data_IF_874451857885
#
_entry.id   IF_874451857885
#
_cell.length_a   1.000
_cell.length_b   1.000
_cell.length_c   1.000
_cell.angle_alpha   90.00
_cell.angle_beta   90.00
_cell.angle_gamma   90.00
#
_symmetry.space_group_name_H-M   'P 1'
#
loop_
_entity.id
_entity.type
_entity.pdbx_description
1 polymer ?
#
# COMPACT_ATOMS: atom_id res chain seq x y z
N UNK A 1 24.73 2.94 -9.70
CA UNK A 1 24.16 2.26 -8.97
C UNK A 1 22.80 1.59 -9.16
N UNK A 2 22.54 0.43 -9.99
CA UNK A 2 21.03 -0.38 -10.37
C UNK A 2 20.36 -0.50 -9.18
N UNK A 3 19.27 0.46 -9.01
CA UNK A 3 18.52 -0.19 -7.81
C UNK A 3 17.49 -1.04 -8.55
N UNK A 4 17.61 -2.47 -8.15
CA UNK A 4 17.09 -3.28 -8.51
C UNK A 4 15.88 -3.21 -7.60
N UNK A 5 14.36 -2.61 -7.88
CA UNK A 5 13.33 -2.96 -7.33
C UNK A 5 13.11 -3.94 -6.82
N UNK A 6 12.74 -4.17 -5.51
CA UNK A 6 12.52 -5.78 -5.05
C UNK A 6 10.48 -5.63 -5.81
N UNK A 7 10.95 -6.68 -6.36
CA UNK A 7 9.54 -7.15 -7.08
C UNK A 7 9.03 -8.24 -6.41
N UNK A 8 8.32 -8.02 -4.96
CA UNK A 8 7.26 -9.12 -4.43
C UNK A 8 6.32 -10.48 -5.11
N UNK A 9 7.03 -11.24 -4.53
CA UNK A 9 6.34 -12.65 -5.15
C UNK A 9 4.91 -13.12 -5.03
N UNK A 10 4.81 -12.84 -3.86
CA UNK A 10 3.20 -13.39 -3.01
C UNK A 10 2.25 -12.53 -4.15
N UNK A 11 0.71 -13.33 -4.50
CA UNK A 11 -0.15 -12.38 -4.48
C UNK A 11 -1.14 -11.78 -3.75
N UNK A 12 -0.89 -11.83 -1.98
CA UNK A 12 -1.71 -11.59 -1.09
C UNK A 12 -0.90 -10.10 -1.15
N UNK A 13 -1.69 -9.34 -0.31
CA UNK A 13 -1.50 -7.55 -0.61
C UNK A 13 -0.36 -7.55 0.55
N UNK A 14 -0.56 -8.04 2.18
CA UNK A 14 -0.17 -8.11 3.10
C UNK A 14 1.52 -8.72 2.94
N UNK A 15 1.32 -10.09 2.49
CA UNK A 15 2.37 -10.63 1.99
C UNK A 15 3.59 -9.89 1.42
N UNK A 16 3.14 -9.32 0.18
CA UNK A 16 3.74 -8.38 -0.44
C UNK A 16 4.76 -7.25 0.30
N UNK A 17 3.36 -6.81 1.45
CA UNK A 17 4.30 -5.92 2.31
C UNK A 17 5.46 -6.02 3.08
N UNK A 18 5.05 -7.06 3.30
CA UNK A 18 5.85 -8.05 4.33
C UNK A 18 7.39 -8.43 3.64
N UNK A 19 7.63 -8.55 2.66
CA UNK A 19 8.73 -8.90 1.35
C UNK A 19 9.38 -7.88 1.01
N UNK A 20 8.33 -6.57 0.87
CA UNK A 20 9.16 -5.24 0.78
C UNK A 20 10.08 -4.98 1.75
N UNK A 21 9.16 -4.62 3.07
CA UNK A 21 9.59 -4.10 4.48
C UNK A 21 11.14 -5.40 4.84
N UNK A 22 10.97 -6.46 4.82
CA UNK A 22 11.83 -6.98 4.87
C UNK A 22 13.46 -7.42 4.25
N UNK A 23 13.10 -7.00 2.76
CA UNK A 23 14.16 -6.65 2.19
C UNK A 23 14.60 -5.64 2.14
N UNK A 24 13.89 -4.36 2.98
CA UNK A 24 15.04 -2.78 3.06
C UNK A 24 15.35 -3.19 4.88
N UNK A 25 14.93 -4.10 5.32
CA UNK A 25 15.66 -4.69 6.57
C UNK A 25 15.04 -4.13 7.78
N UNK A 26 13.52 -3.73 7.67
CA UNK A 26 12.43 -2.75 8.48
C UNK A 26 12.78 -3.84 9.59
N UNK A 27 12.95 -3.46 11.13
CA UNK A 27 12.56 -3.77 11.77
C UNK A 27 10.78 -4.77 12.53
N UNK A 28 11.07 -5.95 12.63
CA UNK A 28 9.33 -6.55 12.77
C UNK A 28 8.83 -5.46 13.99
N UNK A 29 9.09 -4.55 14.81
CA UNK A 29 7.91 -3.84 15.42
C UNK A 29 7.51 -2.75 14.26
N UNK A 30 8.30 -2.69 13.11
CA UNK A 30 8.16 -1.37 12.08
C UNK A 30 6.85 -2.85 11.24
N UNK A 31 7.74 -3.99 10.70
CA UNK A 31 6.85 -4.45 9.79
C UNK A 31 5.29 -4.85 10.86
N UNK A 32 4.82 -4.81 11.72
CA UNK A 32 3.72 -5.17 12.90
C UNK A 32 2.79 -3.53 12.30
N UNK A 33 3.92 -2.40 12.62
CA UNK A 33 2.89 -1.36 12.26
C UNK A 33 2.63 -0.85 11.32
N UNK A 34 3.28 -1.02 10.05
CA UNK A 34 2.88 -1.07 8.93
C UNK A 34 1.10 -2.02 8.61
N UNK A 35 2.02 -2.73 8.57
CA UNK A 35 0.25 -4.16 8.46
C UNK A 35 -0.46 -4.04 8.97
N UNK A 36 -0.69 -3.44 10.56
CA UNK A 36 -1.60 -2.56 11.09
C UNK A 36 -2.31 -1.60 10.22
N UNK A 37 -1.90 -0.59 9.68
CA UNK A 37 -2.46 0.18 9.42
C UNK A 37 -2.61 0.24 7.74
N UNK A 38 -1.97 -0.50 6.96
CA UNK A 38 -2.77 -1.08 5.91
C UNK A 38 -3.70 -1.47 5.69
N UNK A 39 -3.92 -2.29 6.64
CA UNK A 39 -5.10 -3.23 6.75
C UNK A 39 -6.38 -2.32 7.65
N UNK A 40 -6.27 -1.49 8.35
CA UNK A 40 -6.77 -0.65 8.76
C UNK A 40 -7.32 0.23 7.55
N UNK A 41 -6.30 1.06 6.98
CA UNK A 41 -6.84 1.89 5.83
C UNK A 41 -7.91 1.19 4.38
N UNK A 42 -7.51 -0.39 4.01
CA UNK A 42 -8.38 -1.27 3.16
C UNK A 42 -10.04 -1.04 4.17
N UNK A 43 -9.68 -1.49 5.14
CA UNK A 43 -11.30 -1.48 6.06
C UNK A 43 -11.84 -0.40 6.35
N UNK A 44 -11.28 0.46 6.13
CA UNK A 44 -12.12 1.91 6.53
C UNK A 44 -12.56 2.42 5.02
N UNK A 45 -11.53 2.39 3.50
CA UNK A 45 -11.95 2.33 2.88
C UNK A 45 -13.43 2.02 2.45
N UNK A 46 -12.85 0.87 2.68
CA UNK A 46 -13.83 -0.13 2.31
C UNK A 46 -15.48 -0.40 2.97
N UNK A 47 -15.90 0.61 3.90
CA UNK A 47 -16.56 0.87 5.10
C UNK A 47 -17.94 1.40 4.23
N UNK A 48 -18.15 1.60 3.21
CA UNK A 48 -18.89 2.67 2.55
C UNK A 48 -19.33 1.84 1.02
N UNK A 49 -19.22 0.68 1.28
CA UNK A 49 -19.70 -0.23 0.11
C UNK A 49 -19.17 0.20 -1.31
N UNK A 50 -17.52 1.13 -1.67
CA UNK A 50 -17.14 1.09 -2.80
C UNK A 50 -15.98 1.46 -2.01
N UNK A 51 -14.93 -0.18 -2.33
CA UNK A 51 -13.54 -0.48 -2.18
C UNK A 51 -12.99 0.65 -3.75
N UNK A 52 -12.12 1.45 -3.27
CA UNK A 52 -11.56 2.10 -4.59
C UNK A 52 -10.21 1.99 -4.72
N UNK A 53 -9.25 1.28 -5.85
CA UNK A 53 -8.16 1.35 -5.69
C UNK A 53 -7.33 2.75 -5.06
N UNK A 54 -6.35 2.59 -4.15
CA UNK A 54 -5.52 3.84 -4.47
C UNK A 54 -4.88 4.87 -5.36
N UNK A 55 -5.09 4.09 -6.25
CA UNK A 55 -4.36 4.96 -7.38
C UNK A 55 -5.57 5.99 -8.47
N UNK A 56 -6.74 5.74 -7.46
CA UNK A 56 -8.37 6.57 -8.39
C UNK A 56 -8.21 7.23 -7.16
N UNK A 57 -8.46 7.21 -5.69
CA UNK A 57 -8.23 7.61 -4.64
C UNK A 57 -7.47 8.47 -5.17
N UNK A 58 -8.49 10.07 -5.05
CA UNK A 58 -7.46 11.45 -4.72
C UNK A 58 -6.83 12.29 -6.05
N UNK A 59 -7.30 11.35 -7.21
CA UNK A 59 -7.29 12.11 -8.80
C UNK A 59 -8.82 13.17 -8.40
N UNK A 60 -7.88 14.90 -7.61
CA UNK A 60 -8.88 15.47 -7.90
C UNK A 60 -8.84 16.09 -9.31
N UNK A 61 -10.51 15.97 -10.06
CA UNK A 61 -10.88 16.18 -11.14
C UNK A 61 -10.08 17.61 -11.55
N UNK A 62 -8.74 18.02 -11.71
CA UNK A 62 -8.76 19.90 -12.08
C UNK A 62 -9.24 19.61 -13.18
N UNK A 63 -10.14 20.52 -13.31
CA UNK A 63 -11.03 20.84 -14.37
C UNK A 63 -9.98 21.87 -15.17
N UNK A 64 -9.79 21.57 -16.30
CA UNK A 64 -8.64 22.25 -17.21
C UNK A 64 -9.15 23.51 -17.93
N UNK A 65 -10.00 24.77 -17.70
CA UNK A 65 -11.05 25.52 -18.17
C UNK A 65 -10.89 26.78 -17.53
N UNK A 66 -9.87 26.93 -16.52
CA UNK A 66 -10.51 28.51 -15.80
C UNK A 66 -8.51 28.97 -16.02
#
# INVERSE_FOLDING_TARGET
MNSVAYVPQSKRLLEQVREVLRYKHYSLKTEQAYLYWVRFFVRWHGRNGQMQHPRDMGRVRTRPDL
#
